data_IF_060758499643
#
_entry.id   IF_060758499643
#
_cell.length_a   1.000
_cell.length_b   1.000
_cell.length_c   1.000
_cell.angle_alpha   90.00
_cell.angle_beta   90.00
_cell.angle_gamma   90.00
#
_symmetry.space_group_name_H-M   'P 1'
#
loop_
_entity.id
_entity.type
_entity.pdbx_description
1 polymer ?
#
# COMPACT_ATOMS: atom_id res chain seq x y z
N UNK A 1 -21.92 3.73 -29.75
CA UNK A 1 -21.41 3.93 -29.01
C UNK A 1 -22.46 3.48 -27.36
N UNK A 2 -22.08 3.16 -26.34
CA UNK A 2 -22.32 3.00 -25.42
C UNK A 2 -20.91 2.69 -24.71
N UNK A 3 -19.94 3.71 -24.20
CA UNK A 3 -19.17 2.46 -23.33
C UNK A 3 -19.65 2.73 -21.88
N UNK A 4 -19.40 0.76 -21.63
CA UNK A 4 -19.90 0.25 -20.39
C UNK A 4 -20.44 0.84 -19.57
N UNK A 5 -21.22 1.77 -19.12
CA UNK A 5 -21.24 2.38 -17.86
C UNK A 5 -20.40 1.24 -16.77
N UNK A 6 -19.47 1.98 -16.07
CA UNK A 6 -18.88 1.45 -14.33
C UNK A 6 -19.96 1.07 -13.71
N UNK A 7 -19.82 -0.07 -13.53
CA UNK A 7 -21.04 -0.09 -12.15
C UNK A 7 -20.10 0.39 -10.96
N UNK A 8 -21.00 1.21 -9.51
CA UNK A 8 -20.76 1.99 -8.84
C UNK A 8 -19.58 0.92 -7.59
N UNK A 9 -19.75 -0.13 -8.20
CA UNK A 9 -18.89 -1.89 -7.51
C UNK A 9 -17.70 -2.15 -8.37
N UNK A 10 -17.65 -1.67 -9.54
CA UNK A 10 -16.35 -1.72 -10.23
C UNK A 10 -15.51 -1.15 -9.68
N UNK A 11 -15.21 -0.50 -8.61
CA UNK A 11 -14.64 0.18 -8.78
C UNK A 11 -13.04 -0.50 -7.45
N UNK A 12 -11.87 -0.95 -8.80
CA UNK A 12 -10.76 -1.49 -8.10
C UNK A 12 -10.17 -1.43 -6.91
N UNK A 13 -10.11 -2.68 -5.82
CA UNK A 13 -9.34 -2.32 -4.48
C UNK A 13 -7.87 -2.98 -4.89
N UNK A 14 -7.05 -1.90 -4.21
CA UNK A 14 -5.74 -2.21 -4.49
C UNK A 14 -4.71 -3.46 -3.89
N UNK A 15 -5.32 -3.81 -2.93
CA UNK A 15 -5.30 -5.29 -2.12
C UNK A 15 -6.25 -6.37 -3.17
N UNK A 16 -6.78 -6.63 -3.70
CA UNK A 16 -7.91 -7.08 -4.50
C UNK A 16 -6.93 -7.67 -6.09
N UNK A 17 -6.75 -6.37 -6.25
CA UNK A 17 -5.57 -6.10 -7.27
C UNK A 17 -4.33 -6.74 -7.09
N UNK A 18 -3.57 -6.83 -5.91
CA UNK A 18 -1.99 -7.38 -5.17
C UNK A 18 -2.72 -8.60 -5.10
N UNK A 19 -3.75 -9.43 -5.02
CA UNK A 19 -3.87 -10.34 -4.36
C UNK A 19 -3.86 -11.45 -6.10
N UNK A 20 -4.76 -10.78 -6.81
CA UNK A 20 -4.77 -11.09 -8.00
C UNK A 20 -3.66 -11.32 -8.62
N UNK A 21 -2.38 -10.63 -8.91
CA UNK A 21 -1.26 -10.44 -9.42
C UNK A 21 -0.54 -11.87 -9.12
N UNK A 22 -0.24 -11.51 -7.66
CA UNK A 22 0.55 -12.42 -6.47
C UNK A 22 -0.28 -14.04 -7.01
N UNK A 23 -1.72 -14.05 -7.56
CA UNK A 23 -2.23 -15.83 -7.76
C UNK A 23 -1.90 -15.99 -9.28
N UNK A 24 -1.28 -14.97 -10.04
CA UNK A 24 -0.97 -15.39 -11.44
C UNK A 24 -0.20 -15.34 -11.63
N UNK A 25 1.45 -14.43 -10.99
CA UNK A 25 2.85 -14.92 -10.72
C UNK A 25 2.87 -15.84 -10.05
N UNK A 26 2.11 -17.12 -8.88
CA UNK A 26 2.10 -18.26 -8.15
C UNK A 26 2.09 -19.14 -9.23
N UNK A 27 0.98 -18.93 -10.22
CA UNK A 27 0.66 -19.86 -11.17
C UNK A 27 1.55 -20.08 -12.56
N UNK A 28 3.01 -19.08 -12.29
CA UNK A 28 3.74 -19.33 -13.35
C UNK A 28 3.16 -18.18 -14.81
N UNK A 29 1.96 -17.11 -14.45
CA UNK A 29 1.65 -16.50 -15.77
C UNK A 29 2.89 -15.29 -15.80
N UNK A 30 2.73 -15.02 -17.22
CA UNK A 30 4.09 -13.76 -17.48
C UNK A 30 3.37 -12.16 -17.33
N UNK A 31 2.00 -12.18 -16.75
CA UNK A 31 1.34 -11.56 -17.07
C UNK A 31 1.00 -10.57 -18.29
N UNK A 32 1.30 -11.06 -19.02
CA UNK A 32 1.42 -10.76 -20.92
C UNK A 32 -0.27 -10.13 -20.86
N UNK A 33 -1.43 -10.53 -20.52
CA UNK A 33 -2.59 -10.43 -20.73
C UNK A 33 -3.13 -9.39 -19.96
N UNK A 34 -2.50 -8.65 -19.07
CA UNK A 34 -2.86 -8.07 -17.54
C UNK A 34 -2.54 -6.30 -18.49
N UNK A 35 -3.62 -5.59 -18.41
CA UNK A 35 -3.34 -4.38 -18.98
C UNK A 35 -2.68 -3.47 -17.45
N UNK A 36 -1.33 -3.37 -18.02
CA UNK A 36 -0.17 -3.43 -17.19
C UNK A 36 -0.26 -1.19 -17.22
N UNK A 37 -1.10 -1.02 -17.78
CA UNK A 37 -1.29 0.67 -18.28
C UNK A 37 -2.27 1.52 -16.85
N UNK A 38 -2.77 0.53 -17.24
CA UNK A 38 -4.89 1.12 -16.48
C UNK A 38 -4.16 0.51 -15.16
N UNK A 39 -3.14 -0.37 -14.74
CA UNK A 39 -3.11 -0.47 -13.44
C UNK A 39 -1.81 0.25 -13.12
N UNK A 40 -1.03 0.98 -13.53
CA UNK A 40 -0.11 1.79 -13.09
C UNK A 40 -1.08 3.08 -13.22
N UNK A 41 -1.82 3.40 -13.92
CA UNK A 41 -2.83 4.78 -13.57
C UNK A 41 -4.02 4.55 -12.76
N UNK A 42 -4.41 3.48 -12.24
CA UNK A 42 -5.53 3.32 -11.07
C UNK A 42 -4.15 2.96 -9.77
N UNK A 43 -3.04 2.73 -9.47
CA UNK A 43 -2.23 3.15 -8.63
C UNK A 43 -1.94 4.51 -8.51
N UNK A 44 -1.65 5.80 -9.61
CA UNK A 44 -1.86 6.62 -9.55
C UNK A 44 -2.65 7.69 -9.04
N UNK A 45 -4.16 6.93 -9.53
CA UNK A 45 -5.12 7.72 -8.97
C UNK A 45 -5.34 7.43 -7.64
N UNK A 46 -5.33 6.21 -6.90
CA UNK A 46 -4.85 6.00 -5.85
C UNK A 46 -4.12 6.84 -4.74
N UNK A 47 -3.04 7.49 -5.16
CA UNK A 47 -1.69 7.60 -4.49
C UNK A 47 -2.35 9.55 -3.80
N UNK A 48 -2.18 9.49 -2.38
CA UNK A 48 -2.83 10.45 -2.24
C UNK A 48 -1.46 11.65 -2.01
N UNK A 49 -1.60 13.07 -1.73
CA UNK A 49 -0.78 14.19 -1.98
C UNK A 49 1.02 13.80 -1.01
N UNK A 50 0.38 13.61 0.40
CA UNK A 50 1.00 12.99 1.48
C UNK A 50 1.86 11.65 1.26
N UNK A 51 1.55 10.91 -0.60
CA UNK A 51 2.31 10.09 -0.66
C UNK A 51 1.58 8.69 -0.01
N UNK A 52 0.79 8.49 0.79
CA UNK A 52 -0.04 7.59 1.21
C UNK A 52 -1.12 6.92 -0.01
N UNK A 53 -1.96 5.59 0.59
CA UNK A 53 -2.35 5.22 -0.66
C UNK A 53 -3.94 4.80 -0.38
N UNK A 54 -5.05 5.47 -1.30
CA UNK A 54 -6.42 5.10 -0.70
C UNK A 54 -6.60 3.60 -1.23
N UNK A 55 -7.44 2.72 -0.77
CA UNK A 55 -7.93 1.50 -0.77
C UNK A 55 -8.85 1.55 -2.03
N UNK A 56 -9.27 2.41 -2.31
CA UNK A 56 -10.31 2.37 -3.18
C UNK A 56 -10.38 4.46 -3.94
N UNK A 57 -11.07 4.33 -5.23
CA UNK A 57 -10.96 5.84 -5.82
C UNK A 57 -11.70 6.95 -5.26
N UNK A 58 -12.87 6.09 -4.64
CA UNK A 58 -14.03 7.23 -4.12
C UNK A 58 -13.79 7.70 -2.47
N UNK A 59 -11.84 7.25 -2.17
CA UNK A 59 -11.82 7.63 -0.60
C UNK A 59 -12.07 6.55 0.09
N UNK A 60 -11.17 5.90 0.75
CA UNK A 60 -10.86 5.01 2.01
C UNK A 60 -10.45 5.51 3.14
N UNK A 61 -9.71 5.05 4.17
CA UNK A 61 -8.38 4.37 5.13
C UNK A 61 -8.07 4.56 3.89
N UNK A 62 -6.43 5.15 4.37
CA UNK A 62 -4.92 5.44 4.24
C UNK A 62 -3.76 4.92 4.90
N UNK A 63 -3.70 3.37 4.93
CA UNK A 63 -2.60 2.68 5.63
C UNK A 63 -1.43 2.04 5.08
N UNK A 64 -0.33 2.18 5.88
CA UNK A 64 1.08 1.27 4.78
C UNK A 64 0.66 0.25 4.40
N UNK A 65 -0.61 -0.60 4.57
CA UNK A 65 -1.02 -1.85 4.02
C UNK A 65 -1.12 -1.78 2.42
N UNK A 66 -1.65 -0.81 2.14
CA UNK A 66 -2.23 -0.17 0.82
C UNK A 66 -0.46 0.01 -0.08
N UNK A 67 0.33 0.94 0.66
CA UNK A 67 1.78 1.66 0.59
C UNK A 67 2.68 -0.14 -0.12
N UNK A 68 2.37 -1.10 0.49
CA UNK A 68 2.74 -2.20 -0.05
C UNK A 68 1.93 -2.94 -0.76
N UNK A 69 1.18 -2.97 -1.07
CA UNK A 69 0.13 -3.37 -2.06
C UNK A 69 0.74 -2.85 -2.56
N UNK A 70 0.43 -1.30 -3.54
CA UNK A 70 1.45 -0.65 -4.47
C UNK A 70 2.91 -1.36 -4.75
N UNK A 71 3.65 -1.37 -4.06
CA UNK A 71 5.00 -1.70 -4.16
C UNK A 71 5.17 -2.71 -5.16
N UNK A 72 4.43 -3.84 -3.88
CA UNK A 72 4.41 -5.27 -4.83
C UNK A 72 3.63 -5.05 -6.43
N UNK A 73 3.04 -4.15 -6.75
CA UNK A 73 2.84 -4.24 -7.89
C UNK A 73 3.53 -3.82 -8.53
N UNK A 74 3.88 -2.47 -8.68
CA UNK A 74 5.30 -1.66 -9.34
C UNK A 74 6.21 -2.83 -9.65
N UNK A 75 6.59 -3.86 -8.54
CA UNK A 75 7.29 -5.03 -8.62
C UNK A 75 7.23 -5.42 -9.54
N UNK A 76 6.44 -6.02 -9.23
CA UNK A 76 5.79 -7.62 -10.39
C UNK A 76 5.63 -7.25 -11.74
N UNK A 77 5.14 -5.64 -11.73
CA UNK A 77 5.22 -5.06 -13.38
C UNK A 77 6.34 -5.03 -13.78
N UNK A 78 7.70 -4.55 -13.20
CA UNK A 78 8.60 -4.16 -12.95
C UNK A 78 8.72 -2.82 -13.95
N UNK A 79 7.57 -2.00 -13.07
CA UNK A 79 7.52 -0.62 -13.30
C UNK A 79 7.22 0.60 -12.69
N UNK A 80 7.61 1.41 -11.98
CA UNK A 80 7.80 2.86 -10.87
C UNK A 80 6.92 3.64 -11.36
N UNK A 81 6.54 3.65 -12.65
CA UNK A 81 5.78 5.08 -13.10
C UNK A 81 4.29 5.00 -12.60
N UNK A 82 3.65 4.31 -12.27
CA UNK A 82 2.61 4.02 -11.27
C UNK A 82 2.34 4.74 -10.13
N UNK A 83 3.49 5.42 -9.31
CA UNK A 83 3.56 6.16 -8.49
C UNK A 83 4.61 6.98 -8.41
N UNK A 84 4.54 7.97 -7.53
CA UNK A 84 5.46 8.94 -6.69
C UNK A 84 6.06 8.52 -5.59
N UNK A 85 7.42 7.72 -6.17
CA UNK A 85 8.22 6.44 -5.05
C UNK A 85 8.53 7.69 -4.24
N UNK A 86 8.92 8.53 -4.74
CA UNK A 86 10.04 9.77 -3.40
C UNK A 86 8.79 10.07 -2.53
N UNK A 87 7.66 10.80 -2.79
CA UNK A 87 6.63 11.15 -1.78
C UNK A 87 5.86 9.72 -0.53
N UNK A 88 6.32 8.62 -1.60
CA UNK A 88 6.12 7.07 -0.34
C UNK A 88 7.07 7.10 0.08
N UNK A 89 8.17 6.73 -0.73
CA UNK A 89 9.45 6.88 0.73
C UNK A 89 9.48 8.40 2.01
N UNK A 90 9.20 9.18 1.57
CA UNK A 90 9.00 10.14 2.75
C UNK A 90 7.60 10.01 3.49
N UNK A 91 6.40 9.21 3.15
CA UNK A 91 5.28 8.96 3.99
C UNK A 91 5.91 7.92 4.83
N UNK A 92 6.83 6.57 4.31
CA UNK A 92 6.94 5.58 4.86
C UNK A 92 8.44 6.10 5.84
N UNK A 93 9.02 7.09 5.68
CA UNK A 93 9.74 7.86 6.84
C UNK A 93 9.06 8.17 8.06
N UNK A 94 8.40 9.26 7.66
CA UNK A 94 7.61 9.89 8.70
C UNK A 94 6.59 8.93 9.32
N UNK A 95 6.38 7.69 9.51
CA UNK A 95 5.43 6.48 9.30
C UNK A 95 6.28 5.95 10.37
N UNK A 96 7.83 5.52 10.35
CA UNK A 96 8.70 4.82 11.42
C UNK A 96 9.06 5.71 12.35
N UNK A 97 9.30 7.01 11.87
CA UNK A 97 9.41 7.79 13.25
C UNK A 97 8.38 7.96 14.77
N UNK A 98 7.15 7.41 14.02
CA UNK A 98 6.37 7.26 15.38
C UNK A 98 5.97 6.46 15.97
N UNK A 99 6.85 5.15 15.22
CA UNK A 99 6.42 3.71 15.84
C UNK A 99 7.71 3.00 15.69
N UNK A 100 9.00 3.73 16.46
CA UNK A 100 10.00 2.86 16.91
C UNK A 100 10.16 1.84 17.88
N UNK A 101 8.31 1.45 18.34
CA UNK A 101 7.70 0.79 19.03
C UNK A 101 6.24 -0.02 18.36
N UNK A 102 5.93 -1.37 17.68
CA UNK A 102 5.19 -1.85 17.37
C UNK A 102 3.84 -1.32 18.79
N UNK A 103 2.96 -0.57 17.84
CA UNK A 103 1.63 -0.57 18.98
C UNK A 103 0.39 -0.30 18.24
N UNK A 104 -0.48 -1.03 18.44
CA UNK A 104 -1.72 -1.47 17.75
C UNK A 104 -2.75 -0.24 18.47
N UNK A 105 -2.45 0.83 17.79
CA UNK A 105 -3.48 2.24 17.96
C UNK A 105 -3.07 3.13 18.88
N UNK A 106 -3.35 4.08 18.91
CA UNK A 106 -2.71 5.06 19.77
C UNK A 106 -4.43 5.02 21.01
N UNK A 107 -4.14 4.66 22.41
CA UNK A 107 -4.43 5.26 23.63
C UNK A 107 -5.06 3.72 23.88
N UNK A 108 -4.87 2.36 23.56
CA UNK A 108 -5.03 1.07 24.04
C UNK A 108 -4.04 0.49 25.01
N UNK A 109 -4.16 -0.25 25.74
CA UNK A 109 -3.65 -0.42 26.98
C UNK A 109 -2.96 -2.32 26.18
N UNK A 110 -1.64 -2.33 26.14
CA UNK A 110 -1.20 -3.41 25.86
C UNK A 110 -1.47 -4.73 27.25
N UNK A 111 -2.51 -5.86 26.78
CA UNK A 111 -2.68 -6.52 27.38
C UNK A 111 -1.48 -7.67 27.09
N UNK A 112 -0.89 -7.50 28.25
CA UNK A 112 0.11 -8.45 28.48
C UNK A 112 0.94 -7.85 29.97
N UNK A 113 0.85 -8.67 30.64
CA UNK A 113 1.14 -8.24 32.41
C UNK A 113 2.64 -8.15 32.75
N UNK A 114 2.70 -6.65 33.07
CA UNK A 114 4.35 -6.97 33.39
C UNK A 114 5.11 -5.67 32.93
N UNK A 115 4.76 -4.52 33.94
CA UNK A 115 6.18 -3.42 33.60
C UNK A 115 7.34 -2.32 33.25
N UNK A 116 6.54 -1.43 32.75
CA UNK A 116 8.04 -0.41 33.08
C UNK A 116 8.51 0.31 32.10
N UNK A 117 9.20 1.66 32.10
CA UNK A 117 9.42 2.33 32.13
C UNK A 117 11.03 2.54 31.41
N UNK A 118 10.98 3.41 30.69
CA UNK A 118 12.46 3.94 30.79
C UNK A 118 13.36 3.40 29.78
N UNK A 119 13.94 4.53 28.72
CA UNK A 119 15.18 4.96 28.04
C UNK A 119 15.81 4.07 27.81
N UNK A 120 15.62 3.82 26.06
CA UNK A 120 17.76 4.26 25.69
C UNK A 120 17.07 3.83 24.08
N UNK A 121 17.76 4.99 23.60
CA UNK A 121 18.59 4.87 22.52
C UNK A 121 19.10 3.41 21.99
N UNK A 122 18.93 2.65 21.21
CA UNK A 122 20.16 1.71 20.40
C UNK A 122 19.89 1.47 18.89
N UNK A 123 20.71 2.18 18.16
CA UNK A 123 20.79 1.23 16.57
C UNK A 123 20.38 0.40 16.47
N UNK A 124 20.03 0.27 14.79
CA UNK A 124 20.29 -0.39 14.39
C UNK A 124 19.70 -0.01 12.81
N UNK A 125 21.20 0.03 12.24
CA UNK A 125 21.26 -0.13 11.06
C UNK A 125 21.20 -1.53 9.87
N UNK A 126 19.95 -1.61 9.43
CA UNK A 126 20.35 -2.02 7.89
C UNK A 126 20.23 -0.95 6.83
#
# INVERSE_FOLDING_TARGET
>A
MDPGMSHPYDSGHIAMTYTGLSCLVILGDDLSRVNKDALLAGLRALQLEDGSFCAVLEGSENDMRFVYCASCICYMLNNWSGMDTKKTVDYIRRSMSYDNGLAQGAGLESHGSGKKRSKSKTCLRI
#
